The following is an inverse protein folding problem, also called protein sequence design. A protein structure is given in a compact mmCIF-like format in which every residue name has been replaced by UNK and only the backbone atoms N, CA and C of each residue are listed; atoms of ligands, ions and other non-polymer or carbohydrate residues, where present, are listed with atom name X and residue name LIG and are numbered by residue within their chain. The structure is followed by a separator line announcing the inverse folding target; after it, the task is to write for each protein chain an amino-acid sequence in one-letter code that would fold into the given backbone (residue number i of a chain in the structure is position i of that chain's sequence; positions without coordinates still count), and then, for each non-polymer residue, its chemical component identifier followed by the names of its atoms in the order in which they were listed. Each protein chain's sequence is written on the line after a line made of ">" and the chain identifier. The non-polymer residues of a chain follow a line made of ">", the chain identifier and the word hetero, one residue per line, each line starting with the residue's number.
data_IF_637023087096
#
_entry.id   IF_637023087096
#
_cell.length_a   1.000
_cell.length_b   1.000
_cell.length_c   1.000
_cell.angle_alpha   90.00
_cell.angle_beta   90.00
_cell.angle_gamma   90.00
#
_symmetry.space_group_name_H-M   'P 1'
#
loop_
_entity.id
_entity.type
_entity.pdbx_description
1 polymer ?
#
# COMPACT_ATOMS: atom_id res chain seq x y z
N UNK A 1 7.38 -9.62 -7.01
CA UNK A 1 9.04 -9.40 -6.25
C UNK A 1 8.93 -8.16 -5.32
N UNK A 2 9.35 -7.00 -6.15
CA UNK A 2 9.31 -5.79 -5.44
C UNK A 2 7.88 -5.34 -4.40
N UNK A 3 6.99 -5.57 -4.81
CA UNK A 3 5.92 -5.69 -4.70
C UNK A 3 5.17 -6.18 -3.56
N UNK A 4 5.71 -7.93 -3.71
CA UNK A 4 5.74 -8.83 -2.70
C UNK A 4 6.15 -7.95 -0.92
N UNK A 5 7.38 -7.81 -1.37
CA UNK A 5 8.27 -7.24 -1.01
C UNK A 5 7.55 -6.03 0.33
N UNK A 6 6.86 -4.87 -0.65
CA UNK A 6 6.29 -3.90 -0.16
C UNK A 6 4.69 -4.76 0.48
N UNK A 7 4.24 -5.36 0.06
CA UNK A 7 3.13 -6.13 1.04
C UNK A 7 3.61 -6.89 2.36
N UNK A 8 4.66 -7.70 2.12
CA UNK A 8 5.15 -8.19 3.39
C UNK A 8 5.57 -7.72 4.16
N UNK A 9 6.18 -6.85 4.25
CA UNK A 9 6.90 -5.43 5.08
C UNK A 9 5.67 -4.99 5.39
N UNK A 10 4.75 -4.67 4.60
CA UNK A 10 3.48 -3.53 5.28
C UNK A 10 3.12 -4.61 6.06
N UNK A 11 2.26 -5.35 5.89
CA UNK A 11 1.29 -6.52 6.73
C UNK A 11 2.29 -6.85 8.03
N UNK A 12 3.22 -7.05 8.19
CA UNK A 12 4.33 -6.82 8.88
C UNK A 12 4.60 -5.86 10.02
N UNK A 13 4.25 -4.87 9.79
CA UNK A 13 4.48 -3.47 10.29
C UNK A 13 3.00 -3.23 10.81
N UNK A 14 1.79 -3.46 10.29
CA UNK A 14 0.26 -3.63 10.60
C UNK A 14 0.46 -5.05 11.94
N UNK A 15 0.98 -5.76 11.88
CA UNK A 15 1.15 -6.85 13.33
C UNK A 15 1.52 -6.30 13.99
N UNK A 16 2.45 -5.89 14.29
CA UNK A 16 2.98 -4.66 15.38
C UNK A 16 2.38 -4.01 15.90
N UNK A 17 1.47 -3.57 15.34
CA UNK A 17 0.42 -2.61 16.08
C UNK A 17 -0.24 -3.09 17.49
N UNK A 18 0.30 -2.65 18.64
CA UNK A 18 -0.84 -3.11 20.39
C UNK A 18 -1.91 -3.31 20.13
N UNK A 19 -2.77 -2.62 18.83
CA UNK A 19 -4.56 -3.06 19.15
C UNK A 19 -4.76 -3.88 17.96
N UNK A 20 -3.75 -4.05 17.15
CA UNK A 20 -4.51 -5.50 16.23
C UNK A 20 -3.91 -6.80 16.38
N UNK A 21 -4.88 -7.24 16.96
CA UNK A 21 -5.39 -8.81 17.23
C UNK A 21 -4.58 -9.55 15.57
N UNK A 22 -5.17 -9.13 14.76
CA UNK A 22 -4.59 -10.10 13.11
C UNK A 22 -5.22 -9.22 12.41
N UNK A 23 -4.50 -9.38 11.06
CA UNK A 23 -4.78 -8.54 9.85
C UNK A 23 -4.64 -9.76 9.01
N UNK A 24 -5.63 -9.55 8.02
CA UNK A 24 -6.29 -10.22 6.97
C UNK A 24 -6.06 -9.82 5.61
N UNK A 25 -5.47 -9.75 4.48
CA UNK A 25 -5.18 -9.41 2.88
C UNK A 25 -6.47 -10.00 2.23
N UNK A 26 -7.38 -9.43 1.41
CA UNK A 26 -8.57 -10.50 0.83
C UNK A 26 -8.64 -9.33 -0.28
N UNK A 27 -8.06 -10.34 -1.20
CA UNK A 27 -8.53 -9.14 -2.68
C UNK A 27 -9.41 -9.42 -3.29
N UNK A 28 -10.66 -8.97 -3.86
CA UNK A 28 -12.07 -8.81 -4.35
C UNK A 28 -11.90 -8.35 -5.79
N UNK A 29 -11.99 -8.75 -6.47
CA UNK A 29 -11.90 -8.44 -7.73
C UNK A 29 -10.77 -7.55 -8.26
N UNK A 30 -9.88 -7.94 -7.71
CA UNK A 30 -8.47 -7.24 -8.14
C UNK A 30 -8.12 -6.29 -6.87
N UNK A 31 -9.49 -5.59 -5.94
CA UNK A 31 -9.15 -4.99 -5.06
C UNK A 31 -8.40 -5.11 -4.01
N UNK A 32 -7.48 -5.18 -3.37
CA UNK A 32 -6.82 -5.13 -1.89
C UNK A 32 -7.65 -4.43 -1.15
N UNK A 33 -8.48 -5.36 -0.02
CA UNK A 33 -8.95 -4.65 1.15
C UNK A 33 -8.02 -6.05 2.59
N UNK A 34 -7.68 -4.60 3.29
CA UNK A 34 -7.47 -5.09 4.86
C UNK A 34 -8.27 -5.42 5.81
N UNK A 35 -8.73 -6.20 6.72
CA UNK A 35 -9.47 -6.79 7.74
C UNK A 35 -8.88 -6.54 8.75
N UNK A 36 -9.65 -5.84 9.73
CA UNK A 36 -8.37 -5.70 10.85
C UNK A 36 -9.64 -6.49 12.14
N UNK A 37 -8.48 -7.17 12.57
CA UNK A 37 -9.69 -7.54 14.08
C UNK A 37 -8.61 -6.79 15.24
N UNK A 38 -9.19 -5.61 16.31
CA UNK A 38 -8.71 -4.99 17.14
C UNK A 38 -9.00 -5.64 18.38
N UNK A 39 -7.85 -5.53 19.32
CA UNK A 39 -8.28 -5.97 20.92
C UNK A 39 -8.81 -5.33 21.66
N UNK A 40 -8.65 -3.94 21.28
CA UNK A 40 -9.24 -2.92 22.30
C UNK A 40 -10.02 -1.50 21.47
N UNK A 41 -11.15 -1.27 21.93
CA UNK A 41 -11.39 0.02 21.31
C UNK A 41 -10.84 1.33 20.53
N UNK A 42 -10.48 1.19 19.78
CA UNK A 42 -9.92 2.03 18.53
C UNK A 42 -10.32 3.32 17.71
N UNK A 43 -10.21 4.50 17.83
CA UNK A 43 -10.40 5.32 17.18
C UNK A 43 -10.25 4.98 15.58
N UNK A 44 -11.25 4.67 14.30
CA UNK A 44 -10.93 4.82 13.20
C UNK A 44 -9.58 5.50 12.47
N UNK A 45 -10.21 7.14 12.87
CA UNK A 45 -8.95 7.77 12.28
C UNK A 45 -7.15 7.18 12.80
N UNK A 46 -7.42 6.79 13.84
CA UNK A 46 -5.99 6.95 14.61
C UNK A 46 -5.47 5.45 13.92
N UNK A 47 -6.71 4.71 13.82
CA UNK A 47 -6.01 3.30 13.05
C UNK A 47 -5.84 3.58 11.54
N UNK A 48 -6.62 4.35 10.81
CA UNK A 48 -6.12 5.23 9.22
C UNK A 48 -5.02 5.41 9.31
N UNK A 49 -4.89 6.48 10.58
CA UNK A 49 -3.38 7.37 10.31
C UNK A 49 -2.18 6.14 10.50
N UNK A 50 -2.43 5.55 11.71
CA UNK A 50 -1.43 4.37 11.85
C UNK A 50 -0.91 3.06 10.10
N UNK A 51 -1.70 2.79 9.86
CA UNK A 51 -2.09 1.96 8.35
C UNK A 51 -1.02 3.11 7.35
N UNK A 52 -1.96 4.42 7.31
CA UNK A 52 -0.70 5.20 6.63
C UNK A 52 0.77 5.39 7.00
N UNK A 53 1.05 5.19 8.35
CA UNK A 53 2.22 4.96 8.79
C UNK A 53 2.40 4.01 8.73
N UNK A 54 2.31 2.71 8.43
CA UNK A 54 2.91 1.64 7.81
C UNK A 54 3.49 1.14 6.70
N UNK A 55 2.29 2.09 5.88
CA UNK A 55 2.18 2.34 4.59
C UNK A 55 3.59 3.05 3.98
N UNK A 56 4.16 4.08 4.62
CA UNK A 56 5.14 5.04 4.11
C UNK A 56 6.55 3.94 5.18
N UNK A 57 6.45 3.48 5.73
CA UNK A 57 7.57 2.34 6.22
C UNK A 57 7.97 1.34 4.80
N UNK A 58 6.97 1.10 4.89
CA UNK A 58 7.09 -0.45 3.70
C UNK A 58 7.64 0.17 2.47
N UNK A 59 7.12 1.64 1.63
CA UNK A 59 7.58 2.04 0.87
C UNK A 59 8.65 2.80 0.84
N UNK A 60 9.57 2.54 1.92
CA UNK A 60 10.71 3.56 2.31
C UNK A 60 11.79 3.18 0.82
N UNK A 61 12.45 4.36 0.00
CA UNK A 61 13.59 3.72 -1.07
C UNK A 61 12.82 3.59 -1.84
N UNK A 62 11.40 3.89 -1.90
CA UNK A 62 10.79 2.94 -3.62
C UNK A 62 10.04 4.23 -3.78
N UNK A 63 10.18 4.75 -5.10
CA UNK A 63 8.97 5.18 -5.90
C UNK A 63 7.71 4.98 -5.93
N UNK A 64 6.79 4.66 -4.93
CA UNK A 64 5.35 4.37 -4.72
C UNK A 64 4.29 5.23 -3.76
N UNK A 65 3.50 5.46 -4.56
CA UNK A 65 2.52 6.17 -3.72
C UNK A 65 1.42 5.02 -3.20
N UNK A 66 0.31 5.43 -1.90
CA UNK A 66 -0.50 4.73 -1.28
C UNK A 66 -1.52 5.50 -1.16
N UNK A 67 -2.78 4.69 -1.49
CA UNK A 67 -4.15 5.09 -0.89
C UNK A 67 -4.64 4.38 0.22
N UNK A 68 -5.05 4.42 0.99
CA UNK A 68 -5.95 3.87 1.87
C UNK A 68 -7.44 4.42 2.33
N UNK A 69 -8.56 3.47 2.30
CA UNK A 69 -9.86 4.28 2.60
C UNK A 69 -10.78 3.40 3.13
N UNK A 70 -11.21 3.96 4.31
CA UNK A 70 -12.09 2.82 5.40
C UNK A 70 -13.42 2.66 4.81
N UNK A 71 -13.60 1.52 4.70
CA UNK A 71 -15.39 0.72 4.07
C UNK A 71 -15.88 1.05 4.99
N UNK A 72 -15.85 -0.06 5.97
CA UNK A 72 -16.62 -0.19 7.42
C UNK A 72 -16.25 -1.06 8.18
N UNK A 73 -17.38 -0.55 9.46
CA UNK A 73 -16.66 -1.40 10.50
C UNK A 73 -17.66 -1.72 11.18
N UNK A 74 -17.89 -2.88 12.15
CA UNK A 74 -18.62 -3.91 12.78
C UNK A 74 -17.61 -4.33 14.28
N UNK A 75 -18.39 -4.29 15.07
CA UNK A 75 -17.57 -4.26 16.56
C UNK A 75 -16.34 -4.15 16.89
N UNK A 76 -15.39 -5.14 16.31
CA UNK A 76 -14.10 -5.15 16.48
C UNK A 76 -13.22 -4.93 15.27
N UNK A 77 -14.32 -5.31 14.45
CA UNK A 77 -13.90 -5.71 12.68
C UNK A 77 -13.40 -4.21 12.25
N UNK A 78 -12.52 -3.86 11.52
CA UNK A 78 -12.16 -2.60 10.65
C UNK A 78 -12.30 -3.38 9.20
N UNK A 79 -12.55 -2.76 8.37
CA UNK A 79 -12.10 -2.96 6.68
C UNK A 79 -11.85 -1.86 6.15
N UNK A 80 -10.96 -1.92 5.77
CA UNK A 80 -9.80 -0.71 5.09
C UNK A 80 -9.65 -1.24 3.17
N UNK A 81 -10.14 -0.40 1.84
CA UNK A 81 -9.42 -0.76 1.06
C UNK A 81 -7.82 0.15 1.09
N UNK A 82 -6.96 -1.10 0.97
CA UNK A 82 -5.71 0.08 0.59
C UNK A 82 -4.84 -0.74 -0.55
N UNK A 83 -4.26 0.37 -1.18
CA UNK A 83 -3.31 0.39 -2.46
C UNK A 83 -2.39 0.53 -2.73
N UNK A 84 -1.18 0.07 -3.25
CA UNK A 84 0.00 0.82 -3.13
C UNK A 84 -0.12 0.78 -4.81
N UNK A 85 0.32 2.21 -5.47
CA UNK A 85 0.35 2.47 -6.64
C UNK A 85 1.93 3.19 -7.26
N UNK A 86 1.53 2.66 -8.20
CA UNK A 86 3.22 2.79 -8.79
C UNK A 86 3.04 4.12 -9.56
N UNK A 87 4.39 4.84 -10.12
CA UNK A 87 4.03 6.29 -10.89
C UNK A 87 3.48 5.74 -12.10
N UNK A 88 2.38 7.00 -12.63
CA UNK A 88 2.25 7.17 -13.64
C UNK A 88 3.90 7.77 -14.33
N UNK A 89 4.50 6.88 -14.71
CA UNK A 89 5.63 7.52 -16.34
C UNK A 89 5.09 7.52 -16.71
N UNK A 90 5.30 8.52 -18.18
CA UNK A 90 4.93 8.17 -19.48
C UNK A 90 4.66 6.94 -19.87
N UNK A 91 3.86 6.24 -20.14
CA UNK A 91 3.86 4.50 -20.72
C UNK A 91 3.94 4.75 -22.22
N UNK A 92 3.88 6.29 -22.88
CA UNK A 92 3.65 6.63 -24.30
C UNK A 92 4.93 7.38 -24.90
N UNK A 93 6.05 6.27 -25.81
CA UNK A 93 6.96 7.18 -26.56
C UNK A 93 6.31 8.12 -27.57
N UNK A 94 6.88 9.85 -27.10
CA UNK A 94 5.99 10.93 -27.94
C UNK A 94 6.85 10.18 -29.39
N UNK A 95 8.06 9.65 -29.38
CA UNK A 95 8.60 10.14 -30.48
C UNK A 95 9.65 11.36 -30.56
N UNK A 96 9.62 12.02 -29.88
CA UNK A 96 9.97 13.31 -29.75
C UNK A 96 11.70 13.61 -29.33
N UNK A 97 12.24 12.17 -29.29
CA UNK A 97 14.05 11.91 -28.26
C UNK A 97 14.05 12.55 -27.43
N UNK A 98 13.28 12.70 -26.66
CA UNK A 98 13.34 13.50 -24.97
C UNK A 98 14.54 12.63 -24.43
N UNK A 99 14.88 13.78 -23.48
CA UNK A 99 16.39 13.43 -22.30
C UNK A 99 15.65 12.14 -21.88
N UNK A 100 14.23 12.64 -21.06
CA UNK A 100 13.78 11.27 -20.38
C UNK A 100 12.99 10.24 -20.71
N UNK A 101 13.13 9.90 -22.34
CA UNK A 101 12.73 8.61 -23.35
C UNK A 101 13.19 7.63 -22.57
N UNK A 102 12.20 6.81 -22.42
CA UNK A 102 12.05 5.16 -21.99
C UNK A 102 12.94 4.64 -22.79
N UNK A 103 13.23 4.65 -23.95
CA UNK A 103 13.81 4.10 -25.26
C UNK A 103 15.24 4.39 -24.72
N UNK A 104 15.45 5.71 -24.17
CA UNK A 104 16.98 6.10 -24.22
C UNK A 104 17.82 5.41 -22.48
N UNK A 105 16.84 4.66 -22.04
CA UNK A 105 17.87 4.15 -21.03
C UNK A 105 18.45 3.30 -20.79
N UNK A 106 19.87 3.81 -20.79
CA UNK A 106 20.85 2.65 -21.03
C UNK A 106 21.33 1.25 -20.20
N UNK A 107 20.68 1.99 -18.87
CA UNK A 107 20.65 0.41 -17.72
C UNK A 107 19.12 0.11 -17.65
N UNK A 108 18.75 -0.73 -18.55
CA UNK A 108 17.20 -1.20 -18.29
C UNK A 108 16.87 -1.96 -17.75
N UNK A 109 16.26 -1.54 -17.20
CA UNK A 109 15.69 -2.04 -15.68
C UNK A 109 15.88 -3.74 -15.15
N UNK A 110 17.23 -3.17 -14.42
CA UNK A 110 17.43 -4.15 -13.37
C UNK A 110 17.81 -3.06 -11.71
#
# INVERSE_FOLDING_TARGET
>A
MEMEQVWSTFLKEISLIPSIASVDLKRIAGIPFLYLKITSPINPEILERSIRRCSSTAMKGKKLSSETIFVRSEQNFFVFRHRFLVPQRKMFCCGNLCVDCVRFNPNGWY
#
